data_IF_286102027906
#
_entry.id   IF_286102027906
#
_cell.length_a   1.000
_cell.length_b   1.000
_cell.length_c   1.000
_cell.angle_alpha   90.00
_cell.angle_beta   90.00
_cell.angle_gamma   90.00
#
_symmetry.space_group_name_H-M   'P 1'
#
loop_
_entity.id
_entity.type
_entity.pdbx_description
1 polymer ?
#
# COMPACT_ATOMS: atom_id res chain seq x y z
N UNK A 1 -17.07 33.71 -30.01
CA UNK A 1 -17.84 32.29 -29.27
C UNK A 1 -16.95 31.09 -29.07
N UNK A 2 -15.63 31.42 -29.39
CA UNK A 2 -14.49 30.37 -29.41
C UNK A 2 -14.21 31.10 -27.85
N UNK A 3 -13.66 31.89 -27.62
CA UNK A 3 -13.20 32.80 -26.02
C UNK A 3 -13.67 32.01 -25.16
N UNK A 4 -15.45 32.37 -25.23
CA UNK A 4 -16.30 31.67 -23.58
C UNK A 4 -16.35 30.51 -23.55
N UNK A 5 -15.88 29.20 -24.41
CA UNK A 5 -15.69 28.17 -24.02
C UNK A 5 -14.74 27.55 -23.75
N UNK A 6 -13.55 28.30 -24.24
CA UNK A 6 -12.52 28.34 -23.25
C UNK A 6 -12.11 28.77 -22.14
N UNK A 7 -12.70 29.84 -21.83
CA UNK A 7 -12.64 30.64 -20.53
C UNK A 7 -13.40 30.12 -19.42
N UNK A 8 -14.43 28.94 -19.61
CA UNK A 8 -15.44 28.14 -18.88
C UNK A 8 -14.89 27.00 -18.78
N UNK A 9 -13.66 26.26 -19.39
CA UNK A 9 -13.46 24.96 -19.41
C UNK A 9 -12.34 25.18 -18.17
N UNK A 10 -11.50 26.66 -18.80
CA UNK A 10 -10.06 26.86 -17.31
C UNK A 10 -10.83 27.23 -16.24
N UNK A 11 -12.06 27.81 -16.01
CA UNK A 11 -12.98 28.01 -14.76
C UNK A 11 -12.97 26.56 -14.03
N UNK A 12 -13.63 25.74 -15.10
CA UNK A 12 -14.08 24.56 -14.01
C UNK A 12 -12.67 23.80 -13.74
N UNK A 13 -11.70 23.80 -14.63
CA UNK A 13 -10.20 23.26 -14.18
C UNK A 13 -10.00 23.68 -13.10
N UNK A 14 -9.30 24.79 -12.71
CA UNK A 14 -9.21 25.45 -11.48
C UNK A 14 -9.66 25.41 -10.31
N UNK A 15 -11.52 25.39 -10.41
CA UNK A 15 -12.74 24.67 -9.45
C UNK A 15 -12.31 23.60 -9.19
N UNK A 16 -11.68 22.71 -10.02
CA UNK A 16 -11.21 21.04 -9.77
C UNK A 16 -9.94 20.87 -9.11
N UNK A 17 -9.32 21.26 -9.43
CA UNK A 17 -7.78 21.96 -8.37
C UNK A 17 -8.10 21.85 -7.19
N UNK A 18 -8.75 23.53 -6.94
CA UNK A 18 -8.62 23.89 -5.57
C UNK A 18 -9.45 22.88 -4.76
N UNK A 19 -10.39 22.23 -4.97
CA UNK A 19 -11.33 21.34 -4.40
C UNK A 19 -10.33 20.29 -4.36
N UNK A 20 -9.54 19.54 -4.75
CA UNK A 20 -8.61 18.99 -4.77
C UNK A 20 -7.98 19.06 -3.68
N UNK A 21 -6.76 20.02 -3.63
CA UNK A 21 -5.84 21.07 -2.88
C UNK A 21 -6.53 20.87 -1.33
N UNK A 22 -7.63 21.34 -1.34
CA UNK A 22 -8.39 21.87 -0.36
C UNK A 22 -9.22 20.09 0.72
N UNK A 23 -9.24 19.18 -0.33
CA UNK A 23 -9.30 18.11 0.13
C UNK A 23 -8.10 17.06 0.75
N UNK A 24 -6.74 17.48 0.02
CA UNK A 24 -5.73 16.89 0.43
C UNK A 24 -4.99 17.58 2.02
N UNK A 25 -5.43 18.85 1.86
CA UNK A 25 -5.25 19.47 3.23
C UNK A 25 -6.08 18.98 3.84
N UNK A 26 -7.49 18.98 4.00
CA UNK A 26 -8.12 18.73 5.09
C UNK A 26 -7.35 16.57 5.70
N UNK A 27 -7.52 16.51 4.76
CA UNK A 27 -7.07 14.63 5.16
C UNK A 27 -5.36 15.17 5.61
N UNK A 28 -4.64 15.89 5.18
CA UNK A 28 -3.36 16.14 6.41
C UNK A 28 -3.52 16.08 7.37
N UNK A 29 -4.45 17.18 7.51
CA UNK A 29 -5.07 17.65 8.90
C UNK A 29 -5.41 17.02 9.98
N UNK A 30 -6.05 15.82 9.52
CA UNK A 30 -6.54 14.66 10.50
C UNK A 30 -5.69 13.96 10.93
N UNK A 31 -4.52 13.59 9.49
CA UNK A 31 -3.38 12.56 9.74
C UNK A 31 -2.67 13.72 11.03
N UNK A 32 -2.55 14.97 11.28
CA UNK A 32 -1.37 15.21 12.06
C UNK A 32 -1.68 15.91 13.40
N UNK A 33 -3.04 15.78 13.55
CA UNK A 33 -4.26 15.59 14.25
C UNK A 33 -4.07 13.89 15.55
N UNK A 34 -4.30 13.05 14.92
CA UNK A 34 -3.63 11.99 15.19
C UNK A 34 -2.61 11.73 15.50
N UNK A 35 -1.75 12.02 14.70
CA UNK A 35 -0.10 11.75 15.25
C UNK A 35 0.24 12.76 16.60
N UNK A 36 -0.67 13.85 17.01
CA UNK A 36 -0.41 14.44 18.17
C UNK A 36 -1.55 13.82 19.38
N UNK A 37 -1.87 13.32 18.96
CA UNK A 37 -3.15 12.18 20.03
C UNK A 37 -1.92 11.13 20.32
N UNK A 38 -1.80 10.37 19.54
CA UNK A 38 -0.57 9.29 19.48
C UNK A 38 0.41 9.62 20.58
N UNK A 39 1.05 10.65 19.95
CA UNK A 39 2.31 11.14 20.73
C UNK A 39 1.98 11.86 22.22
N UNK A 40 0.93 12.30 22.41
CA UNK A 40 0.12 12.61 23.67
C UNK A 40 0.49 10.96 24.90
N UNK A 41 -0.13 9.87 24.17
CA UNK A 41 -0.13 8.37 24.75
C UNK A 41 1.32 8.35 24.70
N UNK A 42 2.07 8.32 23.91
CA UNK A 42 3.60 7.79 23.99
C UNK A 42 4.07 8.52 24.98
N UNK A 43 4.07 9.61 25.70
CA UNK A 43 4.82 10.60 26.13
C UNK A 43 4.14 10.08 27.72
N UNK A 44 2.59 10.05 28.04
CA UNK A 44 2.60 9.50 29.15
C UNK A 44 2.59 7.64 29.74
N UNK A 45 3.14 6.97 28.60
CA UNK A 45 3.54 5.87 29.21
C UNK A 45 5.05 6.05 29.13
N UNK A 46 6.06 6.31 27.99
CA UNK A 46 7.45 6.88 28.88
C UNK A 46 7.70 7.59 29.57
N UNK A 47 7.06 8.73 30.31
CA UNK A 47 7.33 9.49 31.55
C UNK A 47 6.66 8.63 32.76
N UNK A 48 6.25 7.56 32.61
CA UNK A 48 5.68 6.50 33.71
C UNK A 48 6.98 6.06 34.00
N UNK A 49 7.93 5.70 32.87
CA UNK A 49 9.33 4.77 32.96
C UNK A 49 10.37 5.55 33.04
N UNK A 50 10.45 6.93 33.07
CA UNK A 50 11.61 7.58 32.79
C UNK A 50 11.91 8.63 33.89
N UNK A 51 12.87 8.98 34.33
CA UNK A 51 12.77 10.17 35.54
C UNK A 51 13.32 11.38 34.97
N UNK A 52 13.72 11.58 33.71
CA UNK A 52 14.42 12.86 32.62
C UNK A 52 13.04 12.91 31.78
N UNK A 53 12.37 13.95 31.65
CA UNK A 53 12.15 14.69 30.44
C UNK A 53 12.33 14.45 29.06
N UNK A 54 13.78 14.46 29.31
CA UNK A 54 14.55 14.60 27.61
C UNK A 54 15.13 13.43 27.79
N UNK A 55 14.91 12.49 28.51
CA UNK A 55 15.32 10.73 28.47
C UNK A 55 13.62 10.40 27.80
N UNK A 56 12.45 10.29 28.53
CA UNK A 56 10.94 10.45 27.29
C UNK A 56 11.66 10.65 26.55
N UNK A 57 11.77 11.69 25.67
CA UNK A 57 11.82 12.15 24.44
C UNK A 57 12.57 11.09 23.70
N UNK A 58 13.37 10.73 24.25
CA UNK A 58 14.59 10.13 23.36
C UNK A 58 14.65 8.58 22.79
N UNK A 59 13.95 8.01 23.91
CA UNK A 59 13.09 6.90 23.81
C UNK A 59 11.52 6.85 23.11
N UNK A 60 10.92 7.92 23.09
CA UNK A 60 10.10 7.74 22.18
C UNK A 60 10.65 8.16 20.66
N UNK A 61 11.54 8.90 20.72
CA UNK A 61 12.04 9.30 19.18
C UNK A 61 13.03 7.80 18.82
N UNK A 62 13.73 7.01 19.33
CA UNK A 62 14.00 5.52 19.16
C UNK A 62 13.19 4.52 19.00
N UNK A 63 11.68 4.35 19.73
CA UNK A 63 10.97 3.28 18.76
C UNK A 63 9.52 3.78 18.04
N UNK A 64 9.80 5.26 17.67
CA UNK A 64 9.37 5.72 16.41
C UNK A 64 10.12 5.61 14.94
N UNK A 65 11.44 5.51 15.22
CA UNK A 65 12.53 5.10 14.23
C UNK A 65 12.51 3.71 14.04
N UNK A 66 12.35 2.89 14.93
CA UNK A 66 12.72 1.49 15.01
C UNK A 66 10.74 0.94 14.17
N UNK A 67 9.73 1.33 14.71
CA UNK A 67 8.74 1.52 13.85
C UNK A 67 8.29 1.87 12.80
N UNK A 68 8.87 2.98 12.06
CA UNK A 68 8.76 3.48 10.95
C UNK A 68 9.90 2.54 10.07
N UNK A 69 11.22 2.43 10.12
CA UNK A 69 11.86 1.24 9.51
C UNK A 69 10.91 -0.50 9.46
N UNK A 70 9.97 -0.91 10.65
CA UNK A 70 9.66 -2.12 10.28
C UNK A 70 8.49 -2.09 8.91
N UNK A 71 8.01 -0.50 9.13
CA UNK A 71 6.74 -0.21 8.45
C UNK A 71 7.00 0.23 6.76
N UNK A 72 8.64 0.63 6.49
CA UNK A 72 9.38 1.07 5.50
C UNK A 72 10.20 -0.66 4.92
N UNK A 73 10.37 -1.29 5.83
CA UNK A 73 11.02 -2.93 5.87
C UNK A 73 10.27 -3.69 4.92
N UNK A 74 8.74 -3.26 5.14
CA UNK A 74 7.56 -4.50 4.04
C UNK A 74 7.48 -4.25 2.76
N UNK A 75 8.69 -4.07 2.15
CA UNK A 75 9.50 -4.52 0.76
C UNK A 75 9.38 -5.91 0.16
N UNK A 76 9.49 -6.63 1.28
CA UNK A 76 9.15 -8.28 1.05
C UNK A 76 7.72 -8.30 0.46
N UNK A 77 7.19 -7.57 0.01
CA UNK A 77 5.74 -7.71 -0.70
C UNK A 77 6.34 -7.81 -2.09
N UNK A 78 7.34 -7.29 -2.68
CA UNK A 78 7.74 -7.47 -4.44
C UNK A 78 8.55 -8.46 -4.45
N UNK A 79 8.95 -9.13 -3.32
CA UNK A 79 9.50 -10.23 -3.64
C UNK A 79 8.18 -11.80 -3.70
N UNK A 80 7.05 -11.42 -2.57
CA UNK A 80 5.90 -11.98 -2.38
C UNK A 80 5.50 -12.19 -3.88
N UNK A 81 5.50 -11.26 -4.76
CA UNK A 81 4.76 -11.29 -6.26
C UNK A 81 6.05 -11.56 -6.98
N UNK A 82 6.90 -11.43 -6.87
CA UNK A 82 7.66 -11.86 -7.96
C UNK A 82 7.83 -13.76 -8.16
N UNK A 83 7.95 -13.96 -6.40
CA UNK A 83 7.72 -15.88 -6.20
C UNK A 83 6.07 -16.21 -6.79
N UNK A 84 5.37 -15.74 -6.55
CA UNK A 84 4.07 -16.02 -6.88
C UNK A 84 3.92 -15.75 -8.41
N UNK A 85 4.22 -14.91 -8.72
CA UNK A 85 4.93 -14.93 -10.39
C UNK A 85 5.49 -15.96 -11.24
N UNK A 86 6.38 -16.66 -10.47
CA UNK A 86 7.85 -17.83 -10.99
C UNK A 86 6.66 -18.82 -11.18
N UNK A 87 6.00 -18.99 -9.91
CA UNK A 87 5.00 -20.23 -9.53
C UNK A 87 4.05 -20.22 -11.07
N UNK A 88 3.26 -19.11 -10.99
CA UNK A 88 2.44 -19.35 -11.88
C UNK A 88 2.52 -19.37 -13.43
N UNK A 89 4.06 -18.87 -13.65
CA UNK A 89 4.76 -19.24 -14.81
C UNK A 89 5.44 -20.28 -15.19
N UNK A 90 5.72 -21.23 -13.90
CA UNK A 90 5.61 -22.69 -13.80
C UNK A 90 4.69 -23.11 -14.20
N UNK A 91 3.94 -23.44 -13.44
CA UNK A 91 2.40 -23.68 -14.08
C UNK A 91 2.09 -23.73 -15.15
N UNK A 92 2.16 -22.74 -15.68
CA UNK A 92 1.65 -22.61 -17.03
C UNK A 92 2.55 -22.74 -18.28
N UNK A 93 3.55 -22.86 -17.83
CA UNK A 93 5.02 -23.42 -18.73
C UNK A 93 4.88 -25.15 -18.88
N UNK A 94 5.04 -25.74 -17.74
CA UNK A 94 5.07 -26.81 -17.64
C UNK A 94 3.30 -27.68 -17.45
N UNK A 95 2.38 -27.43 -16.70
CA UNK A 95 1.59 -28.09 -17.35
C UNK A 95 -0.04 -27.32 -18.05
N UNK A 96 0.15 -25.94 -18.09
CA UNK A 96 -1.23 -25.76 -19.18
C UNK A 96 -0.58 -25.65 -20.56
N UNK A 97 0.18 -25.01 -21.25
CA UNK A 97 1.07 -25.15 -22.40
C UNK A 97 0.46 -27.26 -22.83
N UNK A 98 1.53 -27.80 -22.46
CA UNK A 98 1.29 -29.43 -22.65
C UNK A 98 0.30 -29.93 -22.64
N UNK A 99 -0.54 -29.81 -22.01
CA UNK A 99 -1.97 -30.03 -21.89
C UNK A 99 -3.11 -29.18 -23.18
N UNK A 100 -2.97 -27.65 -23.46
CA UNK A 100 -3.48 -27.36 -24.30
C UNK A 100 -2.89 -28.30 -26.00
N UNK A 101 -1.84 -28.71 -26.09
CA UNK A 101 -1.33 -29.03 -26.74
C UNK A 101 -2.11 -30.24 -27.80
N UNK A 102 -1.65 -31.16 -25.84
CA UNK A 102 -2.39 -32.44 -26.25
C UNK A 102 -3.82 -32.70 -26.48
N UNK A 103 -4.32 -31.30 -25.76
CA UNK A 103 -5.74 -31.35 -26.53
C UNK A 103 -6.25 -30.88 -27.69
N UNK A 104 -5.34 -30.03 -28.14
CA UNK A 104 -5.31 -29.46 -29.61
C UNK A 104 -5.16 -30.83 -30.76
N UNK A 105 -4.24 -31.72 -29.93
CA UNK A 105 -3.62 -33.16 -30.93
C UNK A 105 -5.17 -33.77 -30.77
N UNK A 106 -5.86 -34.03 -29.63
CA UNK A 106 -6.94 -34.65 -29.45
C UNK A 106 -8.25 -34.73 -30.31
N UNK A 107 -8.16 -33.50 -30.45
CA UNK A 107 -9.43 -32.83 -31.57
C UNK A 107 -9.16 -33.15 -32.86
N UNK A 108 -8.15 -33.25 -33.46
CA UNK A 108 -7.61 -33.62 -34.90
C UNK A 108 -7.67 -34.88 -35.02
N UNK A 109 -7.62 -35.92 -34.01
CA UNK A 109 -7.86 -37.15 -33.99
C UNK A 109 -9.18 -37.84 -34.03
N UNK A 110 -10.14 -36.91 -33.66
CA UNK A 110 -11.67 -37.57 -33.59
C UNK A 110 -11.95 -37.45 -35.05
N UNK A 111 -13.09 -38.25 -35.18
CA UNK A 111 -13.83 -38.68 -35.99
C UNK A 111 -15.03 -37.82 -36.79
N UNK A 112 -15.67 -37.69 -35.58
CA UNK A 112 -16.99 -37.47 -36.06
C UNK A 112 -16.86 -35.79 -35.32
N UNK A 113 -18.60 -34.93 -35.53
CA UNK A 113 -18.49 -33.45 -35.96
C UNK A 113 -19.00 -33.47 -34.36
N UNK A 114 -19.84 -34.23 -33.80
CA UNK A 114 -20.57 -34.13 -32.19
C UNK A 114 -19.56 -34.56 -31.59
N UNK A 115 -18.69 -35.34 -31.31
CA UNK A 115 -17.29 -35.31 -30.60
C UNK A 115 -16.32 -34.18 -30.42
N UNK A 116 -16.11 -33.47 -31.81
CA UNK A 116 -15.53 -31.97 -31.64
C UNK A 116 -16.17 -30.92 -31.17
N UNK A 117 -17.62 -31.06 -31.11
CA UNK A 117 -18.18 -29.98 -30.59
C UNK A 117 -18.54 -30.30 -29.09
N UNK A 118 -18.54 -31.38 -28.26
CA UNK A 118 -18.62 -31.99 -27.02
C UNK A 118 -17.12 -31.14 -26.30
N UNK A 119 -15.83 -31.75 -27.00
CA UNK A 119 -14.75 -31.50 -26.70
C UNK A 119 -14.05 -30.13 -26.34
N UNK A 120 -14.88 -29.38 -27.35
CA UNK A 120 -14.45 -27.94 -27.91
C UNK A 120 -15.36 -26.91 -26.62
N UNK A 121 -16.52 -27.85 -26.35
CA UNK A 121 -17.26 -27.34 -25.28
C UNK A 121 -16.61 -27.04 -23.73
N UNK A 122 -16.13 -28.59 -23.73
CA UNK A 122 -15.37 -29.12 -22.79
C UNK A 122 -14.12 -27.86 -22.31
N UNK A 123 -13.52 -28.08 -23.62
CA UNK A 123 -12.06 -26.78 -22.95
C UNK A 123 -12.24 -25.66 -22.84
N UNK A 124 -13.36 -25.22 -23.60
CA UNK A 124 -13.65 -23.28 -23.19
C UNK A 124 -14.20 -23.15 -22.38
N UNK A 125 -14.86 -24.07 -21.68
CA UNK A 125 -15.36 -24.22 -20.11
C UNK A 125 -14.53 -24.51 -19.21
N UNK A 126 -13.14 -25.16 -19.57
CA UNK A 126 -11.81 -25.22 -18.56
C UNK A 126 -11.34 -23.98 -19.04
N UNK A 127 -10.97 -23.89 -19.76
CA UNK A 127 -10.40 -22.35 -19.72
C UNK A 127 -10.83 -20.84 -18.95
N UNK A 128 -12.32 -21.09 -19.31
CA UNK A 128 -13.05 -20.34 -18.44
C UNK A 128 -13.03 -20.38 -16.51
N UNK A 129 -13.21 -21.17 -16.41
CA UNK A 129 -13.09 -21.83 -15.22
C UNK A 129 -11.47 -21.32 -14.81
N UNK A 130 -10.49 -21.94 -15.80
CA UNK A 130 -9.12 -21.62 -15.11
C UNK A 130 -8.52 -19.84 -15.49
N UNK A 131 -9.52 -19.05 -16.02
CA UNK A 131 -9.76 -17.43 -16.19
C UNK A 131 -9.78 -17.00 -14.71
N UNK A 132 -11.56 -17.77 -14.52
CA UNK A 132 -12.18 -17.63 -13.83
C UNK A 132 -11.56 -17.65 -12.31
N UNK A 133 -11.21 -18.14 -11.43
CA UNK A 133 -9.96 -18.90 -10.54
C UNK A 133 -8.57 -17.57 -10.69
N UNK A 134 -8.22 -17.78 -11.83
CA UNK A 134 -7.00 -16.51 -12.16
C UNK A 134 -7.37 -15.27 -11.59
N UNK A 135 -8.55 -14.70 -12.00
CA UNK A 135 -9.57 -13.66 -11.41
C UNK A 135 -9.63 -13.71 -9.80
N UNK A 136 -10.04 -14.86 -9.53
CA UNK A 136 -10.71 -14.44 -8.10
C UNK A 136 -9.33 -14.61 -7.41
N UNK A 137 -8.12 -15.43 -7.39
CA UNK A 137 -7.33 -15.08 -6.50
C UNK A 137 -6.36 -14.13 -6.42
N UNK A 138 -6.08 -13.84 -8.25
CA UNK A 138 -5.28 -12.11 -8.07
C UNK A 138 -6.03 -11.50 -7.47
N UNK A 139 -7.57 -11.31 -7.05
CA UNK A 139 -8.16 -10.31 -6.70
C UNK A 139 -7.88 -10.52 -5.24
N UNK A 140 -8.11 -11.56 -4.54
CA UNK A 140 -8.17 -11.91 -3.49
C UNK A 140 -6.58 -11.36 -2.75
N UNK A 141 -5.72 -12.26 -3.56
CA UNK A 141 -4.22 -12.01 -3.23
C UNK A 141 -3.90 -10.32 -3.24
N UNK A 142 -4.44 -9.86 -4.36
CA UNK A 142 -3.67 -8.24 -4.65
C UNK A 142 -4.66 -7.27 -3.78
N UNK A 143 -5.94 -7.84 -3.37
CA UNK A 143 -6.71 -6.07 -2.66
C UNK A 143 -6.52 -6.33 -1.30
N UNK A 144 -6.19 -6.98 -0.65
CA UNK A 144 -5.66 -6.65 0.49
C UNK A 144 -4.35 -5.88 0.69
N UNK A 145 -3.47 -6.50 -0.38
CA UNK A 145 -2.16 -5.20 -0.23
C UNK A 145 -2.38 -4.03 -0.94
N UNK A 146 -3.21 -3.69 -1.22
CA UNK A 146 -4.11 -1.92 -1.85
C UNK A 146 -4.29 -1.73 -0.48
N UNK A 147 -5.10 -1.82 -0.16
CA UNK A 147 -6.29 -1.21 1.01
C UNK A 147 -5.08 -0.84 2.54
N UNK A 148 -4.09 -1.96 2.85
CA UNK A 148 -3.25 -2.06 3.85
C UNK A 148 -1.85 -0.81 3.50
N UNK A 149 -1.76 -0.48 1.91
CA UNK A 149 -0.26 0.14 1.57
C UNK A 149 -0.67 2.05 2.02
N UNK A 150 -2.16 2.20 1.30
CA UNK A 150 -2.38 3.44 2.24
C UNK A 150 -2.33 3.81 3.51
N UNK A 151 -2.99 2.83 4.27
CA UNK A 151 -3.04 3.09 5.61
C UNK A 151 -1.54 3.35 6.53
N UNK A 152 -0.59 1.98 5.57
CA UNK A 152 1.13 2.22 5.87
C UNK A 152 1.39 3.25 5.13
N UNK A 153 1.34 4.01 4.38
CA UNK A 153 1.44 5.63 4.18
C UNK A 153 1.09 6.34 5.33
N UNK A 154 -0.06 6.40 4.84
CA UNK A 154 -0.48 7.12 6.86
C UNK A 154 -0.24 7.24 7.70
N UNK A 155 1.09 5.63 8.42
CA UNK A 155 1.11 5.22 9.31
C UNK A 155 2.81 6.15 9.56
N UNK A 156 3.26 6.00 8.27
CA UNK A 156 5.07 6.56 8.01
C UNK A 156 4.49 8.00 8.02
N UNK A 157 3.89 8.97 7.27
CA UNK A 157 3.52 10.07 7.61
C UNK A 157 3.64 10.38 9.11
N UNK A 158 2.67 10.12 9.75
CA UNK A 158 2.31 10.19 10.99
C UNK A 158 3.47 10.26 12.19
N UNK A 159 3.95 8.93 12.27
CA UNK A 159 5.44 8.61 12.65
C UNK A 159 6.77 9.70 12.58
N UNK A 160 6.91 9.89 10.86
CA UNK A 160 7.38 11.13 10.71
C UNK A 160 7.34 12.77 11.51
N UNK A 161 5.58 12.57 11.13
CA UNK A 161 5.75 14.21 11.86
C UNK A 161 5.48 14.07 13.31
N UNK A 162 5.37 12.93 14.38
CA UNK A 162 5.80 12.91 15.36
C UNK A 162 7.24 12.46 15.43
N UNK A 163 8.11 12.34 14.86
CA UNK A 163 9.74 12.07 15.18
C UNK A 163 9.79 13.90 15.38
N UNK A 164 9.51 14.77 14.14
CA UNK A 164 9.89 15.95 13.73
C UNK A 164 9.26 17.00 15.28
N UNK A 165 8.12 16.87 15.76
CA UNK A 165 8.28 17.41 17.43
C UNK A 165 8.76 16.86 18.06
N UNK A 166 9.14 15.47 18.60
CA UNK A 166 10.07 15.27 19.11
C UNK A 166 11.64 15.75 18.88
N UNK A 167 11.98 15.89 17.95
CA UNK A 167 13.35 16.39 17.85
C UNK A 167 13.34 17.64 18.11
N UNK A 168 12.49 18.73 17.53
CA UNK A 168 12.50 20.06 18.17
C UNK A 168 12.62 20.12 19.60
N UNK A 169 11.30 19.23 20.90
CA UNK A 169 11.63 19.16 22.12
C UNK A 169 12.67 18.70 22.89
N UNK A 170 13.89 17.44 21.79
CA UNK A 170 14.86 17.48 22.36
C UNK A 170 16.11 18.76 22.36
N UNK A 171 15.70 19.48 21.57
CA UNK A 171 17.01 20.27 20.97
C UNK A 171 16.81 21.62 22.03
N UNK A 172 15.28 22.00 22.67
CA UNK A 172 14.66 22.79 23.24
C UNK A 172 14.97 22.51 24.74
N UNK A 173 14.98 21.13 25.01
CA UNK A 173 15.29 21.11 26.13
C UNK A 173 16.83 20.60 26.52
N UNK A 174 17.69 20.30 25.60
CA UNK A 174 19.26 20.34 25.35
C UNK A 174 19.99 21.35 25.63
N UNK A 175 19.42 22.68 24.85
CA UNK A 175 19.63 23.84 25.33
C UNK A 175 19.76 24.58 26.32
N UNK A 176 18.80 24.68 27.14
CA UNK A 176 18.17 25.00 28.54
C UNK A 176 19.15 24.36 29.66
N UNK A 177 19.62 23.27 29.32
CA UNK A 177 20.33 22.45 30.29
C UNK A 177 21.92 22.94 30.61
N UNK A 178 22.37 23.83 29.39
CA UNK A 178 23.98 24.45 29.32
C UNK A 178 24.13 25.88 29.91
N UNK A 179 23.51 26.57 30.52
CA UNK A 179 23.24 27.48 31.17
C UNK A 179 23.12 27.38 32.92
N UNK A 180 24.52 27.68 33.51
CA UNK A 180 24.88 27.14 34.84
C UNK A 180 24.37 28.95 35.32
N UNK A 181 23.70 29.31 36.16
CA UNK A 181 23.39 30.34 36.92
C UNK A 181 24.51 30.69 37.03
N UNK A 182 25.33 31.91 37.18
CA UNK A 182 26.35 32.80 37.23
C UNK A 182 26.41 33.27 38.76
#
# INVERSE_FOLDING_TARGET
>A
MKSDKKLKKERVEKKRESREITKKYQDTKKLRCKAKAELKILLQLSQKENSSKLEAYKDIKYHLKSSQKELTYFGYRGVIFGFVGVILTSIVTTMIIPMIFEMSDGVNKMHSLNEKIIYAVGITLLISFLVFLFVFFSRKVVSPFYDSEKDIRNQIYINEYMINIVDEKIKELSNNTIVPPG
#
